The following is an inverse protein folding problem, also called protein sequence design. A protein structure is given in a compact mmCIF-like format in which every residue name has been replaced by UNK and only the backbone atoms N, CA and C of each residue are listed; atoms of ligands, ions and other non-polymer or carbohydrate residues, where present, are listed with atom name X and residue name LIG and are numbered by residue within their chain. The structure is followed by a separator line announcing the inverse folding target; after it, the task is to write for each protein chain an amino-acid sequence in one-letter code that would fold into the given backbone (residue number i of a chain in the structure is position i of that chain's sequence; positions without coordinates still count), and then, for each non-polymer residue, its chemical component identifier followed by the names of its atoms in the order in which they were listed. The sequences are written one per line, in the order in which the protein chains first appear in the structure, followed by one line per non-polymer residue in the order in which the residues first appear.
data_IF_626070610839
#
_entry.id   IF_626070610839
#
_cell.length_a   1.000
_cell.length_b   1.000
_cell.length_c   1.000
_cell.angle_alpha   90.00
_cell.angle_beta   90.00
_cell.angle_gamma   90.00
#
_symmetry.space_group_name_H-M   'P 1'
#
loop_
_entity.id
_entity.type
_entity.pdbx_description
1 polymer ?
#
# COMPACT_ATOMS: atom_id res chain seq x y z
N UNK A 1 -17.12 14.34 -2.82
CA UNK A 1 -16.03 14.34 -3.54
C UNK A 1 -15.15 13.63 -2.87
N UNK A 2 -14.62 12.08 -3.42
CA UNK A 2 -14.11 10.87 -2.53
C UNK A 2 -13.45 10.47 -3.46
N UNK A 3 -14.09 10.01 -4.71
CA UNK A 3 -13.84 8.77 -5.85
C UNK A 3 -12.52 9.49 -6.22
N UNK A 4 -12.32 11.13 -6.43
CA UNK A 4 -11.00 11.76 -7.22
C UNK A 4 -9.84 11.30 -6.42
N UNK A 5 -9.32 11.21 -5.13
CA UNK A 5 -8.57 10.59 -4.61
C UNK A 5 -8.15 8.89 -4.69
N UNK A 6 -9.42 8.52 -4.52
CA UNK A 6 -9.34 6.86 -5.01
C UNK A 6 -8.74 6.90 -6.52
N UNK A 7 -9.31 7.31 -7.36
CA UNK A 7 -8.85 7.32 -8.60
C UNK A 7 -7.34 7.40 -9.01
N UNK A 8 -7.15 9.09 -8.63
CA UNK A 8 -5.68 9.21 -8.66
C UNK A 8 -4.65 8.23 -7.68
N UNK A 9 -4.92 7.45 -6.43
CA UNK A 9 -4.10 6.44 -6.02
C UNK A 9 -4.02 5.64 -7.03
N UNK A 10 -4.99 5.27 -6.97
CA UNK A 10 -4.97 4.15 -8.21
C UNK A 10 -4.43 4.17 -9.58
N UNK A 11 -4.19 5.55 -10.01
CA UNK A 11 -3.80 5.08 -11.36
C UNK A 11 -2.20 5.61 -11.01
N UNK A 12 -1.84 5.98 -9.65
CA UNK A 12 -0.40 5.73 -9.71
C UNK A 12 -0.20 4.22 -8.66
N UNK A 13 -0.56 3.55 -8.66
CA UNK A 13 -0.83 2.48 -8.33
C UNK A 13 -0.05 1.58 -9.43
N UNK A 14 -0.98 1.57 -10.23
CA UNK A 14 -0.83 1.15 -11.88
C UNK A 14 0.01 1.68 -13.07
N UNK A 15 0.78 2.90 -12.91
CA UNK A 15 1.80 3.12 -13.63
C UNK A 15 3.05 3.33 -13.10
N UNK A 16 3.37 3.71 -11.71
CA UNK A 16 4.24 4.03 -11.14
C UNK A 16 4.52 2.69 -10.27
N UNK A 17 3.61 2.41 -9.69
CA UNK A 17 4.21 1.51 -8.20
C UNK A 17 4.12 0.00 -8.85
N UNK A 18 2.91 -0.90 -9.14
CA UNK A 18 3.34 -1.88 -10.00
C UNK A 18 3.92 -2.24 -11.01
N UNK A 19 4.81 -1.23 -11.99
CA UNK A 19 5.69 -1.46 -13.08
C UNK A 19 7.53 -1.74 -11.56
N UNK A 20 7.23 -1.10 -10.47
CA UNK A 20 8.09 -0.80 -10.00
C UNK A 20 8.34 -1.88 -8.92
N UNK A 21 7.10 -2.41 -8.15
CA UNK A 21 6.92 -4.22 -7.66
C UNK A 21 6.89 -4.95 -8.47
N UNK A 22 6.81 -5.21 -9.96
CA UNK A 22 6.86 -5.99 -11.15
C UNK A 22 8.33 -6.47 -11.66
N UNK A 23 9.07 -5.56 -11.36
CA UNK A 23 10.59 -5.70 -10.72
C UNK A 23 10.99 -7.04 -9.80
N UNK A 24 10.68 -6.97 -8.94
CA UNK A 24 10.65 -7.78 -7.68
C UNK A 24 9.72 -9.06 -7.56
N UNK A 25 8.77 -8.89 -8.55
CA UNK A 25 8.00 -10.57 -8.38
C UNK A 25 6.73 -10.04 -7.77
N UNK A 26 6.34 -8.75 -7.66
CA UNK A 26 4.90 -7.94 -6.76
C UNK A 26 4.27 -7.62 -7.40
N UNK A 27 2.58 -6.97 -6.90
CA UNK A 27 2.05 -6.58 -6.99
C UNK A 27 1.19 -5.34 -5.64
N UNK A 28 0.47 -4.53 -6.58
CA UNK A 28 -0.33 -4.13 -5.15
C UNK A 28 -1.40 -3.46 -6.00
N UNK A 29 -2.29 -3.64 -5.00
CA UNK A 29 -3.86 -3.66 -5.48
C UNK A 29 -4.32 -2.24 -4.04
N UNK A 30 -5.17 -1.57 -5.10
CA UNK A 30 -5.81 -0.85 -4.08
C UNK A 30 -6.89 -1.15 -3.37
N UNK A 31 -7.23 -1.37 -2.10
CA UNK A 31 -8.23 -2.12 -1.26
C UNK A 31 -9.46 -1.00 -1.41
N UNK A 32 -9.11 0.50 -0.49
CA UNK A 32 -9.56 1.26 -0.43
C UNK A 32 -9.04 2.48 0.00
N UNK A 33 -10.20 3.27 0.03
CA UNK A 33 -9.22 5.09 0.36
C UNK A 33 -10.53 5.61 1.29
N UNK A 34 -9.84 5.84 2.83
CA UNK A 34 -10.82 6.25 3.64
C UNK A 34 -10.24 7.44 4.12
N UNK A 35 -11.07 8.70 4.19
CA UNK A 35 -10.47 10.13 4.47
C UNK A 35 -9.18 10.43 3.36
N UNK A 36 -8.52 9.66 4.86
CA UNK A 36 -7.11 10.37 4.25
C UNK A 36 -6.07 9.12 4.51
N UNK A 37 -6.65 8.49 4.81
CA UNK A 37 -5.70 7.05 4.53
C UNK A 37 -5.87 5.79 3.71
N UNK A 38 -5.14 5.38 2.74
CA UNK A 38 -4.61 4.76 1.99
C UNK A 38 -5.13 3.35 2.28
N UNK A 39 -5.65 2.10 2.04
CA UNK A 39 -5.44 0.76 2.42
C UNK A 39 -5.46 0.08 1.33
N UNK A 40 -4.11 -0.78 1.01
CA UNK A 40 -3.55 -1.66 0.18
C UNK A 40 -3.39 -3.07 0.49
N UNK A 41 -3.44 -3.29 -0.68
CA UNK A 41 -3.08 -5.30 -0.69
C UNK A 41 -1.27 -5.25 -1.36
N UNK A 42 -0.28 -5.52 -0.80
CA UNK A 42 1.05 -6.18 -1.30
C UNK A 42 0.47 -7.94 -1.57
N UNK A 43 0.66 -8.28 -2.99
CA UNK A 43 0.70 -9.39 -3.77
C UNK A 43 2.32 -9.42 -4.43
N UNK A 44 2.26 -10.31 -4.21
CA UNK A 44 3.32 -11.66 -4.78
C UNK A 44 4.65 -11.33 -4.48
N UNK A 45 6.01 -11.63 -4.91
CA UNK A 45 6.97 -11.40 -4.28
C UNK A 45 7.47 -12.34 -3.95
N UNK A 46 8.96 -12.80 -3.37
CA UNK A 46 9.59 -13.32 -2.97
C UNK A 46 8.98 -14.07 -1.12
N UNK A 47 8.24 -15.00 -1.23
CA UNK A 47 7.41 -15.04 0.01
C UNK A 47 8.45 -15.51 1.22
N UNK A 48 9.21 -14.87 0.72
CA UNK A 48 10.71 -16.20 2.37
C UNK A 48 11.53 -15.13 2.84
N UNK A 49 11.82 -13.88 2.50
CA UNK A 49 12.69 -12.71 3.31
C UNK A 49 12.01 -11.81 3.61
N UNK A 50 11.45 -11.53 5.03
CA UNK A 50 10.92 -10.45 5.32
C UNK A 50 11.43 -9.10 5.49
N UNK A 51 13.10 -9.20 5.21
CA UNK A 51 13.66 -7.90 5.01
C UNK A 51 13.48 -7.00 3.78
N UNK A 52 12.83 -7.57 2.24
CA UNK A 52 12.89 -6.90 1.24
C UNK A 52 10.72 -5.87 1.37
N UNK A 53 10.01 -7.09 1.94
CA UNK A 53 8.67 -6.29 2.45
C UNK A 53 8.64 -5.19 3.50
N UNK A 54 9.74 -4.77 4.21
CA UNK A 54 9.65 -3.48 4.85
C UNK A 54 10.59 -2.53 3.76
N UNK A 55 11.23 -2.69 3.40
CA UNK A 55 11.80 -1.21 2.18
C UNK A 55 10.72 -1.12 1.55
N UNK A 56 10.12 -2.56 0.51
CA UNK A 56 8.89 -2.16 -0.73
C UNK A 56 7.93 -1.16 -0.05
N UNK A 57 7.39 -1.46 0.83
CA UNK A 57 6.25 -0.90 2.00
C UNK A 57 6.35 0.48 2.06
N UNK A 58 7.65 0.84 2.46
CA UNK A 58 8.20 1.64 3.26
C UNK A 58 8.23 3.13 1.23
N UNK A 59 9.02 2.76 0.53
CA UNK A 59 9.20 2.83 -0.76
C UNK A 59 7.93 3.51 -1.24
N UNK A 60 6.97 3.07 -0.97
CA UNK A 60 5.41 2.94 -1.68
C UNK A 60 4.30 3.71 -0.77
N UNK A 61 4.84 3.76 0.74
CA UNK A 61 4.28 4.88 1.60
C UNK A 61 5.33 6.27 0.77
N UNK A 62 5.90 6.42 0.47
CA UNK A 62 6.92 7.61 0.30
C UNK A 62 6.01 8.25 -1.11
N UNK A 63 6.44 7.19 -2.12
CA UNK A 63 6.14 7.48 -3.46
C UNK A 63 4.22 8.12 -3.57
N UNK A 64 3.18 7.43 -2.58
CA UNK A 64 2.24 7.82 -2.39
C UNK A 64 2.11 9.41 -1.86
N UNK A 65 2.94 9.12 -0.88
CA UNK A 65 2.93 11.14 0.07
C UNK A 65 3.16 12.08 -1.02
N UNK A 66 4.70 11.77 -1.53
CA UNK A 66 5.25 12.51 -2.53
C UNK A 66 4.29 12.83 -3.87
N UNK A 67 3.49 12.22 -4.09
CA UNK A 67 2.52 12.36 -5.25
C UNK A 67 1.31 13.00 -4.60
N UNK A 68 0.75 12.35 -3.60
CA UNK A 68 -0.60 13.10 -2.62
C UNK A 68 -0.40 13.18 -1.60
N UNK A 69 0.18 14.40 -1.04
CA UNK A 69 0.48 14.57 -0.01
C UNK A 69 -0.40 15.45 0.79
N UNK A 70 -1.98 14.69 0.32
CA UNK A 70 -3.32 14.81 1.20
C UNK A 70 -3.27 13.39 1.89
N UNK A 71 -2.56 12.21 0.91
CA UNK A 71 -2.50 11.17 2.37
C UNK A 71 -1.72 11.54 3.49
N UNK A 72 -2.15 11.11 4.49
CA UNK A 72 -1.67 11.08 5.70
C UNK A 72 -1.18 9.61 6.00
N UNK A 73 -2.15 8.58 5.67
CA UNK A 73 -1.25 7.07 6.05
C UNK A 73 -1.79 6.01 5.32
N UNK A 74 -0.55 5.44 4.71
CA UNK A 74 -1.23 4.44 4.26
C UNK A 74 -0.98 2.61 5.37
N UNK A 75 -1.95 1.80 4.62
CA UNK A 75 -2.24 0.75 5.64
C UNK A 75 -1.90 -0.74 4.71
N UNK A 76 -1.04 -1.26 4.72
CA UNK A 76 -0.88 -2.49 4.43
C UNK A 76 -2.40 -2.98 4.71
N UNK A 77 -2.96 -4.30 4.24
CA UNK A 77 -3.99 -5.02 4.89
C UNK A 77 -3.15 -6.63 4.44
N UNK A 78 -1.98 -6.84 4.12
CA UNK A 78 -1.50 -7.76 3.94
C UNK A 78 -1.00 -7.72 5.34
N UNK A 79 -0.89 -9.59 5.98
CA UNK A 79 -0.14 -9.87 6.94
C UNK A 79 0.69 -10.58 6.73
N UNK A 80 1.98 -9.84 6.48
CA UNK A 80 3.23 -9.97 6.08
C UNK A 80 4.33 -9.82 6.87
N UNK A 81 3.54 -10.40 8.04
CA UNK A 81 4.56 -10.81 9.82
C UNK A 81 3.39 -11.92 10.47
N UNK A 82 3.27 -12.99 10.04
CA UNK A 82 3.12 -13.69 11.70
C UNK A 82 4.21 -14.13 12.08
N UNK A 83 4.37 -13.54 13.44
CA UNK A 83 3.29 -13.45 14.47
C UNK A 83 2.66 -11.89 15.14
N UNK A 84 1.24 -11.62 15.34
CA UNK A 84 0.89 -10.58 15.89
C UNK A 84 0.11 -9.53 14.94
N UNK A 85 -0.80 -9.64 14.04
CA UNK A 85 -1.34 -8.39 13.60
C UNK A 85 -2.49 -7.64 14.84
N UNK A 86 -2.06 -6.43 15.13
CA UNK A 86 -3.04 -5.72 16.34
C UNK A 86 -3.35 -4.31 14.73
N UNK A 87 -3.61 -4.13 13.73
CA UNK A 87 -4.07 -2.93 13.50
C UNK A 87 -4.99 -2.94 12.73
N UNK A 88 -6.52 -3.41 13.48
CA UNK A 88 -8.00 -3.15 12.89
C UNK A 88 -8.93 -2.98 13.94
N UNK A 89 -8.66 -2.69 15.22
CA UNK A 89 -9.88 -2.42 16.20
C UNK A 89 -10.77 -1.21 15.84
N UNK A 90 -12.09 -1.58 15.41
CA UNK A 90 -12.33 -0.28 14.68
C UNK A 90 -12.89 0.33 16.53
N UNK A 91 -12.64 0.92 16.89
CA UNK A 91 -13.18 1.64 18.59
C UNK A 91 -14.67 2.07 18.47
N UNK A 92 -14.91 1.27 19.54
CA UNK A 92 -16.51 1.37 19.66
C UNK A 92 -17.36 2.33 20.17
#
# INVERSE_FOLDING_TARGET
MSDDLKARVQELIESTINPAVAGHGGFVELIDVQENKVYLQLGGGCQGCGAADITLKAGIERLIKEELPEVEEVLDTTDHSSGSNPYYTPGK
#
